data_IF_099560046430
#
_entry.id   IF_099560046430
#
_cell.length_a   1.000
_cell.length_b   1.000
_cell.length_c   1.000
_cell.angle_alpha   90.00
_cell.angle_beta   90.00
_cell.angle_gamma   90.00
#
_symmetry.space_group_name_H-M   'P 1'
#
loop_
_entity.id
_entity.type
_entity.pdbx_description
1 polymer ?
#
# COMPACT_ATOMS: atom_id res chain seq x y z
N UNK A 1 6.65 14.03 20.75
CA UNK A 1 5.00 14.22 21.50
C UNK A 1 4.38 14.99 20.16
N UNK A 2 3.85 14.25 19.34
CA UNK A 2 3.49 14.99 17.67
C UNK A 2 1.71 14.87 17.88
N UNK A 3 1.10 15.38 18.87
CA UNK A 3 0.08 15.31 19.65
C UNK A 3 -0.67 16.37 18.52
N UNK A 4 -1.25 16.20 17.46
CA UNK A 4 -2.12 16.92 16.85
C UNK A 4 -3.78 16.59 17.28
N UNK A 5 -4.58 17.15 17.25
CA UNK A 5 -6.17 17.37 17.66
C UNK A 5 -6.68 16.39 17.04
N UNK A 6 -7.45 15.43 17.49
CA UNK A 6 -8.64 14.77 16.64
C UNK A 6 -8.00 13.42 15.86
N UNK A 7 -6.92 12.84 16.17
CA UNK A 7 -6.68 11.61 15.63
C UNK A 7 -6.64 10.28 16.63
N UNK A 8 -7.21 10.68 18.03
CA UNK A 8 -7.29 9.57 19.27
C UNK A 8 -8.69 9.31 18.87
N UNK A 9 -8.56 8.00 19.07
CA UNK A 9 -10.06 6.92 18.91
C UNK A 9 -11.11 7.34 20.39
N UNK A 10 -12.42 7.48 19.56
CA UNK A 10 -12.97 7.18 18.63
C UNK A 10 -13.12 8.20 17.10
N UNK A 11 -12.31 9.25 17.46
CA UNK A 11 -12.48 10.06 16.08
C UNK A 11 -11.08 10.13 15.26
N UNK A 12 -11.84 9.66 13.72
CA UNK A 12 -10.95 9.16 13.21
C UNK A 12 -10.39 10.45 12.15
N UNK A 13 -9.42 10.97 12.06
CA UNK A 13 -8.80 12.05 11.15
C UNK A 13 -8.22 11.74 9.35
N UNK A 14 -9.17 12.09 9.01
CA UNK A 14 -8.46 11.85 7.29
C UNK A 14 -7.01 11.77 7.04
N UNK A 15 -6.50 11.02 5.99
CA UNK A 15 -4.80 10.59 6.01
C UNK A 15 -4.95 12.35 4.95
N UNK A 16 -4.00 12.73 5.40
CA UNK A 16 -3.38 13.54 4.12
C UNK A 16 -1.51 13.28 4.04
N UNK A 17 -1.08 13.88 3.09
CA UNK A 17 -0.11 13.98 3.18
C UNK A 17 1.20 14.75 3.96
N UNK A 18 0.42 15.44 4.47
CA UNK A 18 0.91 16.22 6.33
C UNK A 18 1.57 14.96 7.35
N UNK A 19 0.25 13.80 7.11
CA UNK A 19 0.24 12.72 8.12
C UNK A 19 1.42 11.63 7.67
N UNK A 20 2.35 12.22 6.98
CA UNK A 20 3.10 10.89 6.36
C UNK A 20 4.14 10.59 7.54
N UNK A 21 4.91 11.58 7.98
CA UNK A 21 5.81 11.32 9.56
C UNK A 21 5.07 10.63 10.88
N UNK A 22 3.79 10.94 10.78
CA UNK A 22 2.92 10.44 12.01
C UNK A 22 3.03 8.69 11.77
N UNK A 23 2.40 8.64 10.40
CA UNK A 23 2.63 7.15 10.05
C UNK A 23 3.35 6.53 10.17
N UNK A 24 4.34 6.72 9.39
CA UNK A 24 5.89 6.25 9.22
C UNK A 24 6.24 6.07 10.68
N UNK A 25 6.25 6.69 11.32
CA UNK A 25 6.30 6.55 12.89
C UNK A 25 5.98 5.66 13.67
N UNK A 26 4.47 4.84 13.13
CA UNK A 26 3.96 3.91 13.67
C UNK A 26 4.06 2.58 12.71
N UNK A 27 4.38 2.48 11.60
CA UNK A 27 4.89 1.44 10.54
C UNK A 27 5.97 0.87 10.48
N UNK A 28 7.28 1.97 10.56
CA UNK A 28 8.64 1.50 10.45
C UNK A 28 9.11 0.50 11.15
N UNK A 29 8.30 0.34 12.15
CA UNK A 29 8.63 -0.51 13.23
C UNK A 29 8.53 -2.16 12.84
N UNK A 30 7.84 -2.17 12.05
CA UNK A 30 7.78 -3.40 11.40
C UNK A 30 7.69 -3.93 9.73
N UNK A 31 7.85 -5.15 9.41
CA UNK A 31 7.61 -5.41 7.93
C UNK A 31 7.00 -4.66 7.29
N UNK A 32 7.14 -4.06 6.11
CA UNK A 32 7.01 -3.58 5.34
C UNK A 32 5.36 -3.96 4.63
N UNK A 33 4.43 -4.10 5.53
CA UNK A 33 2.82 -4.37 4.91
C UNK A 33 2.19 -3.32 3.92
N UNK A 34 2.31 -3.53 2.55
CA UNK A 34 1.68 -2.86 1.67
C UNK A 34 0.69 -1.81 1.97
N UNK A 35 -1.06 -2.16 3.08
CA UNK A 35 -2.13 -1.81 3.32
C UNK A 35 -1.44 -0.83 4.42
N UNK A 36 -0.52 -0.85 4.91
CA UNK A 36 -0.01 0.43 5.92
C UNK A 36 1.23 1.58 5.21
N UNK A 37 1.39 1.26 3.69
CA UNK A 37 1.79 1.72 3.33
C UNK A 37 0.86 3.34 3.02
N UNK A 38 1.71 4.47 3.70
CA UNK A 38 0.96 5.82 3.20
C UNK A 38 1.05 6.10 1.94
N UNK A 39 1.86 5.95 1.06
CA UNK A 39 1.54 6.42 -0.43
C UNK A 39 0.08 5.67 -1.00
N UNK A 40 -0.08 3.76 -0.65
CA UNK A 40 -1.16 3.71 -0.37
C UNK A 40 -2.51 3.90 -0.50
N UNK A 41 -2.03 4.63 0.72
CA UNK A 41 -3.64 4.92 1.52
C UNK A 41 -4.15 5.89 1.10
N UNK A 42 -2.97 6.93 0.53
CA UNK A 42 -3.03 8.28 -0.75
C UNK A 42 -4.07 8.29 -1.78
N UNK A 43 -3.12 7.05 -2.70
CA UNK A 43 -3.32 6.98 -3.77
C UNK A 43 -4.50 6.00 -3.55
N UNK A 44 -4.90 4.66 -3.08
CA UNK A 44 -6.05 4.04 -3.13
C UNK A 44 -7.19 4.98 -2.21
N UNK A 45 -7.49 5.55 -2.23
CA UNK A 45 -8.77 6.36 -1.89
C UNK A 45 -9.73 7.50 -2.78
N UNK A 46 -10.42 6.40 -3.11
CA UNK A 46 -11.32 7.39 -4.56
C UNK A 46 -12.23 7.82 -3.46
N UNK A 47 -12.74 7.91 -2.39
CA UNK A 47 -14.00 8.27 -1.86
C UNK A 47 -13.84 9.36 -0.89
N UNK A 48 -12.08 9.34 -0.46
CA UNK A 48 -11.22 10.39 0.06
C UNK A 48 -11.86 10.04 1.54
N UNK A 49 -12.04 9.22 2.09
CA UNK A 49 -12.94 8.75 2.93
C UNK A 49 -11.65 8.16 3.97
N UNK A 50 -10.48 7.48 3.57
CA UNK A 50 -9.47 7.17 4.31
C UNK A 50 -8.75 7.90 5.45
N UNK A 51 -8.89 7.15 6.47
CA UNK A 51 -8.94 7.87 7.67
C UNK A 51 -7.79 7.27 8.77
N UNK A 52 -7.25 7.75 9.61
CA UNK A 52 -6.95 7.24 11.00
C UNK A 52 -7.24 7.43 12.19
N UNK A 53 -6.59 7.03 13.10
CA UNK A 53 -6.67 7.07 14.55
C UNK A 53 -5.27 5.92 15.34
N UNK A 54 -5.55 7.04 16.22
CA UNK A 54 -4.51 6.22 17.63
C UNK A 54 -5.44 5.56 18.60
N UNK A 55 -5.50 4.06 19.25
CA UNK A 55 -5.85 3.42 20.14
C UNK A 55 -4.75 2.71 20.80
N UNK A 56 -4.72 3.08 22.06
CA UNK A 56 -3.77 2.42 22.64
C UNK A 56 -2.14 2.49 22.82
N UNK A 57 -1.79 3.63 21.69
CA UNK A 57 -0.51 3.77 21.06
C UNK A 57 -0.26 2.31 20.08
N UNK A 58 -1.54 2.00 19.44
CA UNK A 58 -1.50 1.47 18.21
C UNK A 58 -2.23 2.19 16.80
N UNK A 59 -1.36 2.50 16.11
CA UNK A 59 -2.53 2.99 14.28
C UNK A 59 -3.62 2.12 13.75
N UNK A 60 -4.59 2.95 13.87
CA UNK A 60 -5.81 2.29 12.96
C UNK A 60 -6.62 2.83 12.15
N UNK A 61 -6.10 2.16 10.92
CA UNK A 61 -6.43 2.83 9.76
C UNK A 61 -8.28 2.49 9.56
N UNK A 62 -9.14 3.30 8.63
CA UNK A 62 -10.20 3.21 8.05
C UNK A 62 -10.47 3.39 7.11
N UNK A 63 -10.42 2.33 5.73
CA UNK A 63 -10.69 2.01 4.24
C UNK A 63 -11.45 1.75 4.02
N UNK A 64 -11.77 2.16 2.72
CA UNK A 64 -12.88 1.92 1.81
C UNK A 64 -12.55 0.84 1.29
N UNK A 65 -13.05 -0.59 1.51
CA UNK A 65 -13.56 -1.82 0.98
C UNK A 65 -14.42 -1.91 -0.27
N UNK A 66 -13.38 -1.48 -1.30
CA UNK A 66 -13.93 -2.09 -2.77
C UNK A 66 -14.65 -2.90 -3.55
N UNK A 67 -14.32 -3.92 -2.48
CA UNK A 67 -15.37 -5.23 -3.44
C UNK A 67 -16.99 -5.07 -2.55
N UNK A 68 -16.87 -4.14 -0.90
CA UNK A 68 -18.25 -4.38 -0.15
C UNK A 68 -18.68 -2.70 -0.70
N UNK A 69 -18.02 -1.86 -0.61
CA UNK A 69 -18.21 -0.47 -0.83
C UNK A 69 -18.59 -0.27 0.39
N UNK A 70 -18.02 -0.90 1.39
CA UNK A 70 -18.37 -0.39 3.01
C UNK A 70 -16.96 -0.09 3.63
N UNK A 71 -16.78 0.21 4.75
CA UNK A 71 -15.65 0.37 5.46
C UNK A 71 -14.76 -0.58 6.39
N UNK A 72 -13.80 -0.77 6.24
CA UNK A 72 -13.47 -1.76 7.26
C UNK A 72 -12.23 -1.02 7.86
N UNK A 73 -11.77 -1.60 9.13
CA UNK A 73 -10.68 -0.75 9.90
C UNK A 73 -9.41 -2.25 9.66
N UNK A 74 -8.56 -1.39 10.29
CA UNK A 74 -7.07 -2.50 9.84
C UNK A 74 -6.18 -1.71 10.90
N UNK A 75 -5.37 -2.50 12.02
CA UNK A 75 -4.95 -2.09 12.98
C UNK A 75 -3.53 -2.67 12.70
N UNK A 76 -2.27 -1.51 13.36
CA UNK A 76 -0.78 -2.31 12.98
C UNK A 76 -0.38 -1.65 14.23
N UNK A 77 0.20 -2.42 15.54
CA UNK A 77 1.25 -2.35 16.89
C UNK A 77 1.09 -3.40 17.78
N UNK A 78 0.92 -2.93 19.03
CA UNK A 78 1.79 -4.53 19.54
C UNK A 78 1.24 -3.71 21.51
N UNK A 79 0.59 -2.48 21.64
CA UNK A 79 0.67 -2.65 22.78
C UNK A 79 -1.37 -2.90 22.93
N UNK A 80 -1.61 -3.36 23.89
CA UNK A 80 -2.50 -3.84 24.39
C UNK A 80 -4.14 -4.37 23.16
N UNK A 81 -3.55 -5.34 22.06
CA UNK A 81 -4.29 -5.40 21.20
C UNK A 81 -5.53 -6.05 21.23
N UNK A 82 -5.71 -7.23 22.66
CA UNK A 82 -7.30 -7.10 22.49
C UNK A 82 -8.12 -6.12 23.00
N UNK A 83 -8.17 -5.48 23.77
CA UNK A 83 -8.54 -4.22 23.88
C UNK A 83 -8.67 -3.23 22.97
N UNK A 84 -7.58 -3.10 22.26
CA UNK A 84 -7.95 -2.78 20.85
C UNK A 84 -8.78 -2.92 19.87
N UNK A 85 -8.70 -4.53 19.85
CA UNK A 85 -9.97 -4.87 19.06
C UNK A 85 -11.14 -5.17 19.43
N UNK A 86 -11.05 -5.52 20.50
CA UNK A 86 -12.98 -5.39 21.47
C UNK A 86 -13.77 -4.04 20.93
N UNK A 87 -11.91 -2.79 21.08
CA UNK A 87 -12.60 -1.84 20.80
C UNK A 87 -13.06 -1.34 19.82
N UNK A 88 -12.62 -1.64 18.33
CA UNK A 88 -12.93 -1.94 16.45
C UNK A 88 -14.54 -2.33 16.48
N UNK A 89 -13.83 -3.69 17.22
CA UNK A 89 -15.15 -4.23 16.59
C UNK A 89 -16.88 -3.62 17.89
N UNK A 90 -16.77 -3.17 18.54
CA UNK A 90 -17.71 -2.30 19.39
C UNK A 90 -18.19 -0.93 18.30
N UNK A 91 -17.48 -1.07 17.01
CA UNK A 91 -17.97 0.00 15.77
C UNK A 91 -18.82 -0.53 15.25
N UNK A 92 -18.90 -1.80 14.99
CA UNK A 92 -19.76 -2.52 14.27
C UNK A 92 -19.16 -2.55 12.88
N UNK A 93 -17.93 -2.65 12.63
CA UNK A 93 -17.04 -2.83 10.90
C UNK A 93 -16.42 -3.68 11.20
N UNK A 94 -16.38 -4.60 10.35
CA UNK A 94 -15.46 -5.38 10.05
C UNK A 94 -13.90 -4.90 10.20
N UNK A 95 -12.89 -5.72 10.45
CA UNK A 95 -11.24 -5.91 11.00
C UNK A 95 -10.88 -6.54 10.07
N UNK A 96 -10.14 -5.83 9.02
CA UNK A 96 -9.28 -7.08 8.26
C UNK A 96 -7.46 -6.17 8.11
N UNK A 97 -7.11 -6.88 7.04
CA UNK A 97 -5.82 -6.52 6.79
C UNK A 97 -4.89 -6.41 7.89
N UNK A 98 -5.40 -7.30 8.79
CA UNK A 98 -4.25 -7.29 10.06
C UNK A 98 -3.07 -8.05 10.12
N UNK A 99 -2.35 -7.47 9.97
CA UNK A 99 -0.49 -7.67 9.88
C UNK A 99 -0.83 -9.50 10.94
N UNK A 100 -0.31 -10.72 10.68
CA UNK A 100 0.09 -11.72 10.94
C UNK A 100 0.75 -11.78 12.51
N UNK A 101 1.71 -10.82 12.53
CA UNK A 101 2.12 -10.36 13.59
C UNK A 101 1.36 -9.98 14.97
N UNK A 102 0.60 -9.12 14.74
CA UNK A 102 -0.46 -8.44 15.30
C UNK A 102 -1.69 -9.36 15.61
N UNK A 103 -1.69 -10.67 14.64
CA UNK A 103 -3.11 -11.69 15.30
C UNK A 103 -2.40 -12.86 16.34
N UNK A 104 -1.01 -13.54 15.68
CA UNK A 104 -0.22 -14.24 16.59
C UNK A 104 0.06 -13.35 18.19
N UNK A 105 -0.25 -12.14 18.44
CA UNK A 105 -0.08 -11.67 20.12
C UNK A 105 -1.77 -11.67 20.76
N UNK A 106 -2.81 -12.44 19.20
CA UNK A 106 -4.15 -12.27 20.19
C UNK A 106 -4.22 -13.47 21.56
N UNK A 107 -5.30 -13.06 22.38
CA UNK A 107 -5.95 -14.19 23.03
C UNK A 107 -6.96 -14.82 21.63
N UNK A 108 -6.31 -15.49 21.89
CA UNK A 108 -7.23 -16.98 20.33
C UNK A 108 -8.44 -17.60 21.08
N UNK A 109 -8.36 -17.23 22.25
CA UNK A 109 -9.97 -17.51 22.64
C UNK A 109 -10.97 -16.17 23.16
N UNK A 110 -10.77 -15.28 22.23
CA UNK A 110 -11.96 -13.96 22.29
C UNK A 110 -11.83 -13.88 21.04
N UNK A 111 -11.04 -14.60 19.83
CA UNK A 111 -11.06 -13.80 18.45
C UNK A 111 -11.02 -15.09 17.53
N UNK A 112 -11.22 -15.14 16.55
CA UNK A 112 -11.25 -15.99 15.44
C UNK A 112 -10.45 -15.01 14.22
N UNK A 113 -9.78 -16.03 13.63
CA UNK A 113 -8.78 -15.15 12.82
C UNK A 113 -8.92 -16.05 11.51
N UNK A 114 -8.95 -15.34 9.89
CA UNK A 114 -8.91 -15.97 9.05
C UNK A 114 -8.15 -15.56 7.94
N UNK A 115 -6.67 -16.04 7.45
CA UNK A 115 -5.87 -16.06 6.26
C UNK A 115 -6.42 -15.66 5.37
N UNK A 116 -6.33 -14.52 4.47
CA UNK A 116 -6.76 -14.35 3.23
C UNK A 116 -5.56 -14.15 2.37
N UNK A 117 -5.43 -15.23 1.47
CA UNK A 117 -4.22 -15.75 0.65
C UNK A 117 -3.96 -14.32 -0.53
N UNK A 118 -5.48 -14.15 -1.34
CA UNK A 118 -5.32 -13.33 -2.07
C UNK A 118 -5.07 -12.12 -1.51
N UNK A 119 -4.31 -11.49 -0.20
CA UNK A 119 -3.99 -10.53 0.24
C UNK A 119 -2.52 -10.73 0.83
N UNK A 120 -2.12 -11.66 0.15
CA UNK A 120 -0.42 -12.19 0.72
C UNK A 120 0.37 -11.01 -0.09
N UNK A 121 1.26 -10.33 1.30
CA UNK A 121 2.58 -9.19 0.62
C UNK A 121 3.60 -10.00 0.02
N UNK A 122 4.26 -9.76 -1.44
CA UNK A 122 5.36 -10.81 -1.75
C UNK A 122 6.25 -9.84 -1.35
N UNK A 123 7.44 -10.41 -0.37
CA UNK A 123 8.73 -9.72 0.14
C UNK A 123 9.75 -10.63 -1.12
N UNK A 124 10.20 -8.95 -1.65
CA UNK A 124 11.44 -9.57 -2.88
C UNK A 124 12.84 -8.98 -2.02
N UNK A 125 14.18 -9.63 -2.46
CA UNK A 125 15.44 -9.41 -2.15
C UNK A 125 15.67 -9.00 -3.37
N UNK A 126 15.96 -7.63 -3.90
CA UNK A 126 16.25 -6.24 -4.31
C UNK A 126 17.41 -6.94 -5.10
N UNK A 127 18.71 -7.75 -4.43
CA UNK A 127 20.15 -7.76 -5.19
C UNK A 127 19.69 -8.98 -6.26
N UNK A 128 19.35 -10.01 -5.32
CA UNK A 128 19.01 -11.37 -6.02
C UNK A 128 18.12 -11.29 -7.15
N UNK A 129 17.03 -10.50 -7.40
CA UNK A 129 16.70 -9.98 -8.07
C UNK A 129 17.24 -9.03 -9.61
N UNK A 130 18.24 -8.28 -9.02
CA UNK A 130 19.06 -7.27 -9.88
C UNK A 130 20.33 -8.59 -10.39
N UNK A 131 20.67 -9.35 -9.85
CA UNK A 131 21.56 -10.21 -10.24
C UNK A 131 21.31 -11.61 -10.99
N UNK A 132 19.95 -11.49 -11.49
CA UNK A 132 18.93 -12.81 -11.52
C UNK A 132 19.76 -14.06 -11.43
N UNK A 133 20.72 -13.78 -10.48
CA UNK A 133 21.16 -15.37 -9.24
C UNK A 133 20.94 -16.38 -8.94
N UNK A 134 21.11 -17.54 -8.89
CA UNK A 134 20.41 -18.51 -8.55
C UNK A 134 19.73 -19.40 -9.70
N UNK A 135 19.35 -20.55 -8.93
CA UNK A 135 18.37 -21.98 -9.82
C UNK A 135 17.39 -21.64 -9.91
N UNK A 136 16.42 -20.90 -9.34
CA UNK A 136 15.27 -20.16 -9.03
C UNK A 136 14.79 -19.22 -10.11
N UNK A 137 15.63 -18.44 -10.58
CA UNK A 137 15.93 -17.19 -11.14
C UNK A 137 16.10 -17.73 -12.71
N UNK A 138 16.04 -19.05 -13.28
CA UNK A 138 16.51 -19.66 -14.83
C UNK A 138 14.96 -19.00 -15.71
N UNK A 139 14.21 -19.34 -15.13
CA UNK A 139 12.78 -18.24 -15.95
C UNK A 139 12.73 -17.23 -16.66
N UNK A 140 13.26 -16.15 -15.44
CA UNK A 140 13.33 -14.86 -15.49
C UNK A 140 14.12 -14.60 -16.48
N UNK A 141 15.77 -15.13 -16.54
CA UNK A 141 17.12 -15.41 -17.31
C UNK A 141 16.38 -15.44 -18.75
N UNK A 142 15.58 -16.48 -18.96
CA UNK A 142 15.16 -16.67 -20.40
C UNK A 142 14.27 -15.95 -20.90
N UNK A 143 13.51 -15.42 -20.10
CA UNK A 143 12.40 -14.43 -20.37
C UNK A 143 13.33 -12.88 -20.64
N UNK A 144 14.12 -12.51 -19.85
CA UNK A 144 14.70 -11.14 -20.29
C UNK A 144 15.75 -11.70 -21.65
N UNK A 145 16.20 -12.44 -22.07
CA UNK A 145 16.75 -12.78 -22.87
C UNK A 145 15.81 -13.17 -24.48
N UNK A 146 14.84 -13.53 -23.88
CA UNK A 146 13.72 -13.63 -25.17
C UNK A 146 13.14 -12.25 -25.75
N UNK A 147 12.98 -10.98 -24.63
CA UNK A 147 12.66 -9.57 -24.40
C UNK A 147 14.02 -9.12 -25.36
N UNK A 148 14.52 -8.90 -24.89
CA UNK A 148 16.25 -8.99 -25.43
C UNK A 148 16.10 -8.84 -27.24
N UNK A 149 15.90 -10.01 -27.30
CA UNK A 149 16.31 -10.66 -28.73
C UNK A 149 15.33 -10.26 -29.66
N UNK A 150 13.70 -10.46 -28.99
CA UNK A 150 12.80 -9.79 -29.72
C UNK A 150 12.53 -8.04 -29.93
N UNK A 151 13.44 -7.63 -29.15
CA UNK A 151 13.23 -5.85 -29.13
C UNK A 151 14.26 -5.40 -28.96
N UNK A 152 16.04 -5.50 -29.82
CA UNK A 152 16.77 -5.28 -29.46
C UNK A 152 17.31 -3.88 -29.81
N UNK A 153 16.29 -2.93 -29.99
CA UNK A 153 16.28 -1.77 -29.91
C UNK A 153 15.61 -0.93 -28.57
N UNK A 154 14.98 -1.77 -27.68
CA UNK A 154 14.60 -1.27 -26.17
C UNK A 154 15.35 -0.32 -25.42
N UNK A 155 15.41 0.31 -25.07
CA UNK A 155 16.01 1.48 -23.90
C UNK A 155 15.16 1.33 -22.68
N UNK A 156 15.69 1.08 -21.31
CA UNK A 156 15.22 1.33 -20.32
C UNK A 156 15.79 2.82 -19.43
N UNK A 157 14.61 3.75 -19.39
CA UNK A 157 14.82 5.02 -18.65
C UNK A 157 14.71 5.16 -17.48
N UNK A 158 15.12 6.13 -16.88
CA UNK A 158 14.46 6.42 -15.37
C UNK A 158 13.45 7.77 -15.65
N UNK A 159 12.22 7.32 -15.68
CA UNK A 159 10.86 8.38 -15.34
C UNK A 159 10.90 9.38 -14.33
N UNK A 160 11.12 10.85 -14.63
CA UNK A 160 10.99 11.94 -13.81
C UNK A 160 9.60 12.18 -14.13
N UNK A 161 8.67 12.15 -12.75
CA UNK A 161 7.56 12.09 -13.21
C UNK A 161 6.92 13.71 -12.64
N UNK A 162 8.16 14.76 -12.06
CA UNK A 162 8.02 16.25 -12.58
C UNK A 162 7.76 16.41 -13.83
N UNK A 163 8.09 15.56 -14.64
CA UNK A 163 8.25 16.18 -16.22
C UNK A 163 6.81 16.00 -16.98
N UNK A 164 6.25 16.34 -17.73
CA UNK A 164 5.11 16.51 -18.58
C UNK A 164 4.59 15.54 -19.28
N UNK A 165 5.65 15.42 -19.97
CA UNK A 165 5.61 13.90 -20.64
C UNK A 165 5.67 12.51 -20.67
N UNK A 166 6.55 12.90 -19.24
CA UNK A 166 6.49 11.31 -18.29
C UNK A 166 5.24 11.24 -17.89
N UNK A 167 3.93 12.34 -17.38
CA UNK A 167 2.97 11.54 -17.34
C UNK A 167 1.94 11.56 -18.25
N UNK A 168 2.06 12.41 -19.61
CA UNK A 168 0.97 11.81 -20.69
C UNK A 168 1.82 10.53 -20.78
N UNK A 169 2.95 9.97 -21.03
CA UNK A 169 3.05 8.30 -21.38
C UNK A 169 2.21 7.74 -20.41
N UNK A 170 2.73 8.07 -18.97
CA UNK A 170 2.33 6.78 -18.13
C UNK A 170 0.63 7.01 -17.60
N UNK A 171 -0.45 7.90 -18.48
CA UNK A 171 -2.07 8.12 -18.50
C UNK A 171 -2.09 7.77 -19.57
N UNK A 172 -1.77 7.72 -21.06
CA UNK A 172 -1.44 6.87 -21.63
C UNK A 172 -1.60 5.71 -22.11
N UNK A 173 -0.98 5.38 -21.34
CA UNK A 173 -0.60 3.47 -20.87
C UNK A 173 -1.49 3.21 -20.27
N UNK A 174 -2.08 3.50 -19.12
CA UNK A 174 -3.20 3.35 -17.95
C UNK A 174 -4.29 3.36 -18.87
N UNK A 175 -5.06 4.04 -19.45
CA UNK A 175 -5.84 4.22 -20.06
C UNK A 175 -5.97 2.89 -21.31
N UNK A 176 -4.94 2.68 -22.17
CA UNK A 176 -4.81 1.63 -22.64
C UNK A 176 -5.26 0.28 -21.88
N UNK A 177 -4.16 0.31 -20.81
CA UNK A 177 -4.32 -1.34 -20.14
C UNK A 177 -5.69 -1.01 -19.59
N UNK A 178 -6.38 -0.15 -19.17
CA UNK A 178 -7.75 -0.34 -18.52
C UNK A 178 -8.51 -0.87 -19.30
N UNK A 179 -8.64 -0.16 -20.75
CA UNK A 179 -9.48 -0.85 -22.00
C UNK A 179 -8.88 -2.19 -22.31
N UNK A 180 -7.68 -2.60 -22.28
CA UNK A 180 -7.32 -3.83 -22.76
C UNK A 180 -7.94 -4.75 -22.01
N UNK A 181 -7.81 -4.56 -20.88
CA UNK A 181 -8.86 -4.99 -19.34
C UNK A 181 -10.27 -5.08 -19.22
N UNK A 182 -11.07 -4.17 -20.03
CA UNK A 182 -12.41 -4.42 -20.00
C UNK A 182 -13.32 -3.76 -18.97
N UNK A 183 -12.40 -2.70 -18.61
CA UNK A 183 -12.98 -2.31 -17.16
C UNK A 183 -14.06 -1.53 -17.70
N UNK A 184 -15.18 -1.53 -16.43
CA UNK A 184 -15.91 -0.78 -16.68
C UNK A 184 -15.21 0.45 -16.42
N UNK A 185 -16.23 2.01 -16.68
CA UNK A 185 -16.38 3.14 -16.20
C UNK A 185 -15.76 3.60 -15.01
N UNK A 186 -16.05 3.36 -14.02
CA UNK A 186 -16.15 3.19 -12.64
C UNK A 186 -14.61 2.77 -12.36
N UNK A 187 -14.24 1.60 -12.77
CA UNK A 187 -13.22 0.97 -12.55
C UNK A 187 -11.98 1.81 -13.10
N UNK A 188 -12.15 2.17 -14.26
CA UNK A 188 -10.97 3.01 -14.79
C UNK A 188 -11.03 4.31 -14.35
N UNK A 189 -11.83 4.68 -13.96
CA UNK A 189 -11.73 6.10 -13.18
C UNK A 189 -11.10 6.05 -11.79
N UNK A 190 -11.53 4.97 -10.95
CA UNK A 190 -11.01 4.91 -9.63
C UNK A 190 -9.07 4.48 -10.31
N UNK A 191 -8.85 3.66 -11.20
CA UNK A 191 -7.59 3.77 -11.56
C UNK A 191 -6.63 4.93 -11.87
N UNK A 192 -7.25 5.47 -12.84
CA UNK A 192 -6.75 6.71 -13.23
C UNK A 192 -6.65 7.66 -12.33
N UNK A 193 -7.50 7.93 -11.16
CA UNK A 193 -7.30 8.25 -10.28
C UNK A 193 -5.94 8.34 -9.15
N UNK A 194 -6.16 6.88 -8.79
CA UNK A 194 -4.86 6.37 -8.11
C UNK A 194 -3.77 6.64 -8.63
N UNK A 195 -3.57 6.67 -10.28
CA UNK A 195 -2.50 6.46 -10.20
C UNK A 195 -2.06 8.46 -10.89
N UNK A 196 -2.92 9.22 -10.85
CA UNK A 196 -2.69 11.29 -10.68
C UNK A 196 -2.91 10.85 -9.49
N UNK A 197 -2.88 10.47 -8.43
CA UNK A 197 -2.49 10.73 -6.95
C UNK A 197 -1.24 10.51 -6.98
N UNK A 198 -1.22 8.77 -7.08
CA UNK A 198 0.79 8.81 -7.01
C UNK A 198 1.63 9.79 -7.65
N UNK A 199 1.32 10.08 -9.25
CA UNK A 199 2.44 11.11 -9.39
C UNK A 199 2.05 12.09 -8.92
N UNK A 200 1.12 12.66 -8.54
CA UNK A 200 0.80 13.76 -7.36
C UNK A 200 1.76 13.55 -6.27
N UNK A 201 1.92 12.55 -5.23
CA UNK A 201 2.32 12.00 -4.35
C UNK A 201 4.01 11.88 -4.11
N UNK A 202 4.17 10.92 -5.27
CA UNK A 202 5.43 10.39 -4.89
C UNK A 202 6.40 11.37 -4.82
N UNK A 203 6.75 12.57 -5.53
CA UNK A 203 7.99 13.71 -5.31
C UNK A 203 7.96 13.75 -3.61
N UNK A 204 7.37 13.59 -2.41
CA UNK A 204 7.42 13.61 -1.10
C UNK A 204 7.62 12.41 -0.82
N UNK A 205 7.90 11.36 -1.38
CA UNK A 205 8.39 10.20 -0.76
C UNK A 205 9.87 9.89 -1.70
N UNK A 206 10.55 9.96 -1.01
CA UNK A 206 12.27 9.49 -1.70
C UNK A 206 11.90 8.31 -2.35
N UNK A 207 11.18 7.90 -3.14
CA UNK A 207 11.35 7.00 -4.44
C UNK A 207 12.78 6.77 -5.16
N UNK A 208 13.85 7.98 -4.91
CA UNK A 208 15.01 8.02 -5.20
C UNK A 208 15.99 7.48 -4.18
N UNK A 209 15.50 6.55 -3.35
CA UNK A 209 17.08 6.10 -2.82
C UNK A 209 17.80 4.48 -3.31
N UNK A 210 17.87 4.63 -4.48
CA UNK A 210 19.32 4.47 -4.89
C UNK A 210 20.39 5.34 -4.51
N UNK A 211 20.55 4.56 -2.96
CA UNK A 211 21.52 4.21 -2.29
C UNK A 211 22.39 3.10 -2.89
N UNK A 212 22.97 3.00 -4.17
CA UNK A 212 23.88 1.73 -4.22
C UNK A 212 24.73 2.20 -3.45
N UNK A 213 24.97 1.33 -2.36
CA UNK A 213 26.00 0.93 -1.64
C UNK A 213 26.89 1.19 -2.41
N UNK A 214 28.47 2.19 -2.25
CA UNK A 214 29.70 2.47 -2.59
C UNK A 214 30.28 1.82 -1.24
#
# INVERSE_FOLDING_TARGET
MLTSEGNIFPNFKRITIEDKDVIQSYTQKYPPYSDFNILSLLCWNADENNSYSILNDNLVIKITDYLTENHALSVIGENRLDETLESLFSLGLVVKMVPEFVVERLDASKFESTEDRDSFDYIINTLSLSDLNGRNMKNLRKNVRSFQNSYPNSNVKALYLAEKDAQDMIMSLTEKWCDSKGFNQKEKDDDIDAIEKFIKYSAQFKTNSTNLCG
#
